data_IF_284759574649
#
_entry.id   IF_284759574649
#
_cell.length_a   1.000
_cell.length_b   1.000
_cell.length_c   1.000
_cell.angle_alpha   90.00
_cell.angle_beta   90.00
_cell.angle_gamma   90.00
#
_symmetry.space_group_name_H-M   'P 1'
#
loop_
_entity.id
_entity.type
_entity.pdbx_description
1 polymer ?
#
# COMPACT_ATOMS: atom_id res chain seq x y z
N UNK A 1 -7.98 -1.29 -7.75
CA UNK A 1 -6.52 -1.32 -7.17
C UNK A 1 -5.82 -2.49 -8.57
N UNK A 2 -6.30 -3.41 -8.66
CA UNK A 2 -5.71 -4.06 -9.84
C UNK A 2 -5.62 -3.72 -11.24
N UNK A 3 -6.66 -2.66 -12.03
CA UNK A 3 -7.02 -2.33 -12.79
C UNK A 3 -6.03 -0.80 -12.66
N UNK A 4 -5.90 0.07 -11.75
CA UNK A 4 -4.87 0.96 -11.85
C UNK A 4 -3.61 0.55 -12.02
N UNK A 5 -3.08 -0.47 -11.51
CA UNK A 5 -2.14 -1.15 -11.92
C UNK A 5 -1.48 -1.56 -12.42
N UNK A 6 -2.38 -2.51 -13.50
CA UNK A 6 -2.46 -2.96 -14.98
C UNK A 6 -2.33 -1.58 -16.20
N UNK A 7 -3.01 -0.38 -15.47
CA UNK A 7 -3.16 0.14 -16.81
C UNK A 7 -2.18 1.07 -16.54
N UNK A 8 -1.05 1.45 -15.42
CA UNK A 8 0.29 2.15 -15.29
C UNK A 8 1.40 1.13 -15.62
N UNK A 9 1.36 -0.01 -15.64
CA UNK A 9 2.18 -1.25 -16.09
C UNK A 9 1.75 -0.96 -17.30
N UNK A 10 0.99 -1.10 -18.55
CA UNK A 10 0.68 -1.12 -19.78
C UNK A 10 1.02 0.07 -20.25
N UNK A 11 0.66 1.25 -19.86
CA UNK A 11 1.17 2.75 -19.66
C UNK A 11 3.16 2.65 -20.52
N UNK A 12 3.74 2.25 -18.94
CA UNK A 12 5.00 1.61 -18.78
C UNK A 12 5.34 1.08 -20.26
N UNK A 13 4.88 -0.10 -20.12
CA UNK A 13 5.58 -1.08 -21.33
C UNK A 13 5.37 -0.26 -23.08
N UNK A 14 4.04 0.59 -23.39
CA UNK A 14 3.80 0.95 -24.17
C UNK A 14 5.04 2.20 -24.51
N UNK A 15 5.81 3.04 -23.43
CA UNK A 15 6.55 4.02 -23.38
C UNK A 15 7.34 3.14 -23.79
N UNK A 16 7.63 2.20 -23.15
CA UNK A 16 9.01 1.62 -24.21
C UNK A 16 9.07 0.99 -25.20
N UNK A 17 8.06 0.50 -25.77
CA UNK A 17 8.02 0.04 -27.21
C UNK A 17 7.78 1.49 -28.25
N UNK A 18 7.02 2.42 -27.78
CA UNK A 18 7.04 3.68 -28.92
C UNK A 18 8.82 4.07 -28.85
N UNK A 19 9.30 4.22 -27.31
CA UNK A 19 10.58 4.89 -27.68
C UNK A 19 11.33 4.16 -28.60
N UNK A 20 11.63 2.76 -28.89
CA UNK A 20 12.16 1.71 -30.02
C UNK A 20 11.38 1.70 -31.32
N UNK A 21 10.05 2.26 -31.02
CA UNK A 21 9.32 2.47 -32.86
C UNK A 21 10.17 3.63 -33.70
N UNK A 22 11.02 3.45 -34.03
CA UNK A 22 11.62 4.27 -35.29
C UNK A 22 10.28 4.32 -36.57
N UNK A 23 9.27 3.47 -36.82
CA UNK A 23 8.78 3.48 -37.85
C UNK A 23 7.34 3.80 -37.37
N UNK A 24 7.09 4.47 -36.46
CA UNK A 24 5.91 4.80 -36.17
C UNK A 24 4.24 3.52 -36.77
N UNK A 25 4.31 2.55 -36.06
CA UNK A 25 3.65 1.86 -36.44
C UNK A 25 2.28 1.96 -36.32
N UNK A 26 1.36 1.81 -37.13
CA UNK A 26 0.00 2.25 -37.90
C UNK A 26 -0.79 2.11 -36.51
N UNK A 27 -1.01 1.08 -35.59
CA UNK A 27 -1.53 0.76 -34.29
C UNK A 27 -1.01 1.70 -33.01
N UNK A 28 -0.01 2.50 -33.27
CA UNK A 28 -0.07 3.72 -31.85
C UNK A 28 -0.48 4.36 -31.86
N UNK A 29 -0.89 5.15 -32.48
CA UNK A 29 -2.67 6.06 -32.18
C UNK A 29 -3.71 5.42 -31.31
N UNK A 30 -3.88 4.18 -31.71
CA UNK A 30 -5.19 3.32 -31.47
C UNK A 30 -5.01 3.25 -30.10
N UNK A 31 -3.31 2.82 -29.96
CA UNK A 31 -3.14 2.25 -28.32
C UNK A 31 -3.06 3.11 -27.53
N UNK A 32 -2.45 4.18 -27.78
CA UNK A 32 -2.05 5.48 -26.93
C UNK A 32 -3.80 5.99 -26.57
N UNK A 33 -4.65 6.28 -27.41
CA UNK A 33 -6.31 6.31 -27.32
C UNK A 33 -6.94 5.78 -26.40
N UNK A 34 -6.47 4.35 -26.94
CA UNK A 34 -7.37 3.06 -25.59
C UNK A 34 -7.11 3.35 -23.81
N UNK A 35 -5.80 3.43 -24.18
CA UNK A 35 -4.72 3.85 -22.57
C UNK A 35 -5.32 4.89 -22.03
N UNK A 36 -5.38 6.00 -22.80
CA UNK A 36 -6.15 7.25 -21.94
C UNK A 36 -7.46 7.29 -21.80
N UNK A 37 -8.38 6.23 -22.72
CA UNK A 37 -10.01 6.08 -22.13
C UNK A 37 -9.78 5.10 -20.80
N UNK A 38 -8.78 4.58 -20.72
CA UNK A 38 -8.67 3.70 -19.70
C UNK A 38 -8.27 4.66 -18.27
N UNK A 39 -7.54 5.68 -18.47
CA UNK A 39 -6.92 6.18 -17.54
C UNK A 39 -8.16 7.21 -17.23
N UNK A 40 -8.79 7.74 -18.18
CA UNK A 40 -10.05 8.72 -17.87
C UNK A 40 -11.08 8.42 -17.23
N UNK A 41 -11.50 7.00 -17.54
CA UNK A 41 -12.52 6.27 -16.75
C UNK A 41 -12.02 5.59 -15.53
N UNK A 42 -10.65 5.62 -14.78
CA UNK A 42 -10.37 5.52 -14.15
C UNK A 42 -10.58 6.85 -13.08
N UNK A 43 -10.27 7.57 -13.35
CA UNK A 43 -10.02 8.71 -12.71
C UNK A 43 -11.30 9.43 -12.50
N UNK A 44 -12.08 9.11 -13.24
CA UNK A 44 -13.92 9.66 -13.08
C UNK A 44 -14.71 8.83 -12.27
N UNK A 45 -13.61 6.98 -11.64
CA UNK A 45 -14.71 6.43 -10.93
C UNK A 45 -13.79 6.66 -9.79
N UNK A 46 -12.66 7.74 -9.19
CA UNK A 46 -11.87 7.90 -8.13
C UNK A 46 -12.53 8.87 -7.29
N UNK A 47 -13.68 8.44 -5.45
CA UNK A 47 -13.75 9.74 -4.95
C UNK A 47 -12.56 10.87 -5.12
N UNK A 48 -12.79 11.75 -5.89
CA UNK A 48 -12.03 12.88 -5.69
C UNK A 48 -11.07 12.95 -4.35
N UNK A 49 -10.03 13.52 -5.23
CA UNK A 49 -8.71 13.91 -3.73
C UNK A 49 -9.02 15.24 -3.19
N UNK A 50 -10.20 15.22 -2.76
CA UNK A 50 -10.50 16.33 -1.53
C UNK A 50 -10.36 16.04 -0.33
N UNK A 51 -9.08 16.93 -0.09
CA UNK A 51 -8.52 17.20 1.39
C UNK A 51 -9.41 16.69 2.82
N UNK A 52 -9.65 15.07 2.98
CA UNK A 52 -9.74 14.51 4.22
C UNK A 52 -9.78 15.19 5.83
N UNK A 53 -10.29 15.98 6.20
CA UNK A 53 -9.86 16.71 7.81
C UNK A 53 -9.29 15.33 8.26
N UNK A 54 -8.33 15.47 9.05
CA UNK A 54 -7.57 14.57 9.70
C UNK A 54 -8.05 13.55 10.21
N UNK A 55 -8.06 12.09 10.34
CA UNK A 55 -9.09 11.60 11.41
C UNK A 55 -8.57 11.67 12.92
N UNK A 56 -9.57 12.09 13.67
CA UNK A 56 -8.92 11.70 15.24
C UNK A 56 -8.60 10.38 15.17
N UNK A 57 -7.54 10.08 15.64
CA UNK A 57 -7.21 9.12 16.37
C UNK A 57 -8.14 8.54 17.52
N UNK A 58 -8.58 9.27 18.23
CA UNK A 58 -9.44 9.00 19.01
C UNK A 58 -11.04 7.93 18.81
N UNK A 59 -11.13 8.37 17.42
CA UNK A 59 -12.59 7.71 16.55
C UNK A 59 -11.86 6.09 16.25
N UNK A 60 -10.55 6.17 16.13
CA UNK A 60 -9.99 5.06 15.51
C UNK A 60 -9.87 3.76 16.75
N UNK A 61 -10.33 4.07 17.78
CA UNK A 61 -9.43 3.74 19.28
C UNK A 61 -10.40 2.07 19.41
N UNK A 62 -9.44 1.17 19.86
CA UNK A 62 -10.05 -0.05 20.13
C UNK A 62 -11.13 -0.85 18.89
N UNK A 63 -10.87 -0.79 17.38
CA UNK A 63 -11.30 -1.07 16.49
C UNK A 63 -11.44 -2.52 15.94
N UNK A 64 -11.87 -3.09 15.66
CA UNK A 64 -11.13 -4.89 14.62
C UNK A 64 -11.17 -3.99 13.37
N UNK A 65 -9.49 -4.22 12.88
CA UNK A 65 -9.22 -3.90 11.60
C UNK A 65 -8.90 -4.73 10.71
N UNK A 66 -9.37 -5.14 9.49
CA UNK A 66 -9.88 -5.99 8.29
C UNK A 66 -9.33 -6.13 7.36
N UNK A 67 -8.02 -7.38 6.98
CA UNK A 67 -7.62 -7.06 5.75
C UNK A 67 -7.82 -8.38 5.17
N UNK A 68 -7.21 -8.80 3.71
CA UNK A 68 -7.55 -10.46 3.05
C UNK A 68 -6.34 -11.04 3.63
N UNK A 69 -6.70 -12.31 3.84
CA UNK A 69 -5.49 -13.44 4.05
C UNK A 69 -4.24 -12.77 3.15
N UNK A 70 -3.35 -13.98 3.60
CA UNK A 70 -2.07 -13.82 2.81
C UNK A 70 -1.20 -12.42 2.71
N UNK A 71 -0.96 -11.47 3.65
CA UNK A 71 -0.61 -10.36 4.08
C UNK A 71 1.02 -10.87 3.30
N UNK A 72 1.36 -9.09 3.09
CA UNK A 72 2.79 -9.00 2.29
C UNK A 72 2.85 -7.69 2.70
N UNK A 73 3.90 -6.87 2.66
CA UNK A 73 4.59 -5.74 2.93
C UNK A 73 3.70 -4.88 3.54
N UNK A 74 3.03 -3.93 2.40
CA UNK A 74 1.90 -3.12 2.69
C UNK A 74 1.00 -3.41 4.02
N UNK A 75 0.61 -4.71 3.78
CA UNK A 75 -0.35 -5.10 4.97
C UNK A 75 0.20 -5.20 6.30
N UNK A 76 1.21 -6.13 6.13
CA UNK A 76 2.02 -6.08 7.64
C UNK A 76 2.23 -4.80 8.01
N UNK A 77 3.32 -3.52 7.37
CA UNK A 77 3.40 -2.56 7.91
C UNK A 77 2.85 -1.88 8.41
N UNK A 78 1.02 -1.35 7.58
CA UNK A 78 -0.22 -0.62 8.01
C UNK A 78 -0.31 -1.34 9.53
N UNK A 79 -0.92 -2.69 9.48
CA UNK A 79 -0.96 -3.41 10.71
C UNK A 79 -0.24 -3.27 12.21
N UNK A 80 1.26 -3.17 11.75
CA UNK A 80 2.38 -2.89 12.40
C UNK A 80 1.68 -1.31 12.89
N UNK A 81 2.23 -0.30 11.68
CA UNK A 81 1.55 0.81 12.12
C UNK A 81 0.41 1.43 13.10
N UNK A 82 -0.86 0.63 12.52
CA UNK A 82 -2.10 0.33 13.17
C UNK A 82 -1.60 0.11 14.72
N UNK A 83 -1.25 -0.80 15.16
CA UNK A 83 -0.87 -0.92 16.36
C UNK A 83 -0.31 -0.60 17.20
N UNK A 84 0.59 0.02 16.70
CA UNK A 84 1.38 1.22 17.69
C UNK A 84 1.47 1.95 17.85
N UNK A 85 0.64 3.26 16.64
CA UNK A 85 0.95 4.66 16.48
C UNK A 85 -0.80 5.14 16.45
N UNK A 86 -1.51 4.21 15.90
CA UNK A 86 -3.24 4.70 15.78
C UNK A 86 -4.00 4.43 16.71
N UNK A 87 -3.99 2.76 16.94
CA UNK A 87 -5.24 2.35 18.01
C UNK A 87 -4.00 1.17 18.46
N UNK A 88 -3.91 1.37 19.36
CA UNK A 88 -2.93 0.29 20.67
C UNK A 88 -3.65 -0.80 20.85
N UNK A 89 -4.99 -0.68 20.85
CA UNK A 89 -6.16 -1.88 21.09
C UNK A 89 -6.94 -2.67 19.84
N UNK A 90 -6.11 -2.34 19.03
CA UNK A 90 -6.56 -2.63 17.61
C UNK A 90 -6.44 -4.50 17.61
N UNK A 91 -7.49 -5.24 17.41
CA UNK A 91 -7.93 -6.48 17.00
C UNK A 91 -7.81 -6.31 15.53
N UNK A 92 -6.96 -7.54 15.03
CA UNK A 92 -6.82 -7.79 13.31
C UNK A 92 -7.93 -8.85 13.10
N UNK A 93 -8.23 -8.90 11.80
CA UNK A 93 -9.32 -10.08 11.31
C UNK A 93 -8.45 -10.48 10.08
N UNK A 94 -8.46 -11.98 9.41
CA UNK A 94 -7.75 -12.02 8.24
C UNK A 94 -8.84 -12.52 7.62
N UNK A 95 -9.22 -11.93 6.57
CA UNK A 95 -10.90 -12.63 5.61
C UNK A 95 -10.51 -13.13 4.34
N UNK A 96 -11.10 -14.41 3.85
CA UNK A 96 -11.00 -14.52 2.42
C UNK A 96 -11.98 -13.75 2.05
N UNK A 97 -11.49 -12.87 0.50
CA UNK A 97 -12.79 -12.15 -0.55
C UNK A 97 -13.50 -12.94 -0.90
N UNK A 98 -14.02 -14.32 -0.88
CA UNK A 98 -15.03 -15.13 -1.02
C UNK A 98 -15.91 -15.05 -0.66
N UNK A 99 -15.60 -15.22 0.85
CA UNK A 99 -16.68 -15.19 1.78
C UNK A 99 -16.50 -14.01 2.73
N UNK A 100 -16.10 -13.85 2.67
CA UNK A 100 -15.99 -11.83 3.74
C UNK A 100 -17.39 -11.11 3.18
N UNK A 101 -17.62 -10.70 4.60
CA UNK A 101 -19.53 -9.89 4.60
C UNK A 101 -18.61 -8.58 5.61
N UNK A 102 -18.71 -7.55 4.93
CA UNK A 102 -18.52 -6.24 5.93
C UNK A 102 -19.42 -6.02 7.13
N UNK A 103 -19.01 -6.08 8.48
CA UNK A 103 -19.81 -5.84 9.06
C UNK A 103 -19.27 -4.10 9.46
N UNK A 104 -20.25 -2.89 10.39
CA UNK A 104 -20.08 -1.63 10.32
C UNK A 104 -19.25 -1.30 11.07
N UNK A 105 -19.29 -2.27 11.97
CA UNK A 105 -18.08 -2.02 13.04
C UNK A 105 -16.42 -2.52 13.12
N UNK A 106 -16.33 -2.70 11.79
CA UNK A 106 -15.30 -3.21 11.20
C UNK A 106 -14.52 -1.91 10.84
N UNK A 107 -13.12 -2.05 10.51
CA UNK A 107 -12.37 -0.94 9.75
C UNK A 107 -11.83 -2.10 8.91
N UNK A 108 -11.52 -1.49 7.30
CA UNK A 108 -11.23 -2.55 6.41
C UNK A 108 -9.80 -1.80 5.90
N UNK A 109 -8.60 -2.55 5.56
CA UNK A 109 -7.77 -1.78 5.09
C UNK A 109 -7.11 -2.72 3.93
N UNK A 110 -6.23 -2.00 2.97
CA UNK A 110 -5.63 -2.65 1.91
C UNK A 110 -6.93 -3.85 1.09
N UNK A 111 -7.74 -3.75 0.70
CA UNK A 111 -8.78 -4.55 0.36
C UNK A 111 -9.71 -3.22 -0.24
N UNK A 112 -10.22 -4.16 -1.74
CA UNK A 112 -11.12 -3.71 -1.92
C UNK A 112 -12.11 -3.14 -1.62
N UNK A 113 -12.28 -1.46 -2.29
CA UNK A 113 -13.74 -0.50 -0.90
C UNK A 113 -13.46 -0.69 0.14
N UNK A 114 -11.75 -0.67 1.09
CA UNK A 114 -11.90 -0.42 2.55
C UNK A 114 -11.78 1.00 2.65
N UNK A 115 -11.92 1.32 4.06
CA UNK A 115 -11.89 2.62 4.56
C UNK A 115 -10.38 2.95 4.08
N UNK A 116 -9.34 2.57 4.48
CA UNK A 116 -8.10 2.70 4.23
C UNK A 116 -7.05 1.73 2.56
N UNK A 117 -7.06 2.36 2.29
CA UNK A 117 -6.56 1.38 0.91
C UNK A 117 -5.76 2.73 0.08
N UNK A 118 -5.07 1.85 -0.69
CA UNK A 118 -4.30 2.89 -1.85
C UNK A 118 -4.75 3.92 -2.64
N UNK A 119 -4.82 4.90 -2.20
CA UNK A 119 -5.17 6.61 -2.99
C UNK A 119 -3.99 6.89 -4.13
N UNK A 120 -4.69 7.21 -5.27
CA UNK A 120 -3.70 8.00 -6.11
C UNK A 120 -2.23 6.92 -6.32
N UNK A 121 -1.17 7.66 -6.27
CA UNK A 121 -0.11 6.67 -5.97
C UNK A 121 0.70 5.96 -4.84
N UNK A 122 -0.23 6.42 -3.61
CA UNK A 122 0.05 6.45 -2.51
C UNK A 122 -0.23 4.73 -1.83
N UNK A 123 0.45 3.98 -1.20
CA UNK A 123 0.42 2.77 -1.21
C UNK A 123 -0.59 2.89 0.84
N UNK A 124 -1.29 1.79 1.18
CA UNK A 124 -2.03 1.88 2.32
C UNK A 124 -0.94 2.97 3.31
N UNK A 125 -0.39 2.40 3.50
CA UNK A 125 0.71 2.33 4.67
C UNK A 125 1.00 4.14 4.65
N UNK A 126 0.97 4.56 3.70
CA UNK A 126 1.48 6.33 3.12
C UNK A 126 -0.07 6.72 3.51
N UNK A 127 -0.86 6.44 3.19
CA UNK A 127 -2.60 7.15 3.38
C UNK A 127 -3.04 6.80 4.40
N UNK A 128 -2.24 5.83 5.54
CA UNK A 128 -2.66 5.96 6.66
C UNK A 128 -1.82 6.94 7.17
N UNK A 129 -0.40 7.25 7.29
CA UNK A 129 0.40 8.18 7.72
C UNK A 129 -0.20 9.63 7.78
N UNK A 130 -1.02 9.92 6.11
CA UNK A 130 -1.45 10.82 5.94
C UNK A 130 -3.19 11.29 6.57
N UNK A 131 -3.53 10.73 6.88
CA UNK A 131 -5.22 10.90 6.83
C UNK A 131 -5.47 10.60 8.47
N UNK A 132 -3.83 10.26 9.12
CA UNK A 132 -3.85 10.08 10.47
C UNK A 132 -2.81 11.60 11.45
N UNK A 133 -2.15 11.94 10.22
CA UNK A 133 -1.14 13.06 10.53
C UNK A 133 -0.19 13.10 11.19
N UNK A 134 -0.11 11.71 10.95
CA UNK A 134 1.64 11.03 12.09
C UNK A 134 2.57 11.87 10.50
N UNK A 135 3.93 12.53 11.37
CA UNK A 135 4.63 13.55 10.22
C UNK A 135 6.00 12.77 11.22
N UNK A 136 6.35 11.93 11.65
CA UNK A 136 7.32 11.45 12.07
C UNK A 136 8.27 11.03 11.18
N UNK A 137 9.57 11.77 11.11
CA UNK A 137 10.68 11.42 9.70
C UNK A 137 10.98 9.72 9.90
N UNK A 138 11.34 9.28 10.47
CA UNK A 138 11.43 7.44 10.73
C UNK A 138 10.21 7.04 10.38
N UNK A 139 9.41 7.15 10.29
CA UNK A 139 8.11 6.47 9.82
C UNK A 139 7.94 7.08 8.48
N UNK A 140 8.04 8.28 7.88
CA UNK A 140 8.43 8.58 6.89
C UNK A 140 9.92 7.55 5.71
N UNK A 141 10.34 7.81 6.24
CA UNK A 141 11.30 6.53 5.73
C UNK A 141 11.21 5.06 5.82
N UNK A 142 10.54 4.59 6.30
CA UNK A 142 9.39 3.45 6.20
C UNK A 142 8.55 3.06 5.54
N UNK A 143 7.91 4.52 5.05
CA UNK A 143 6.55 4.57 4.14
C UNK A 143 7.58 4.74 2.97
N UNK A 144 8.89 5.26 2.06
CA UNK A 144 8.99 5.44 1.23
C UNK A 144 10.00 3.54 0.67
N UNK A 145 10.21 2.78 2.04
CA UNK A 145 10.58 1.30 1.58
C UNK A 145 9.51 0.62 1.14
N UNK A 146 8.20 0.98 2.17
CA UNK A 146 7.29 0.23 1.71
C UNK A 146 6.49 0.50 0.73
N UNK A 147 6.67 1.70 -0.35
CA UNK A 147 6.27 2.20 -1.28
C UNK A 147 7.01 1.54 -2.63
N UNK A 148 8.48 1.97 -2.26
CA UNK A 148 9.30 1.08 -3.03
C UNK A 148 8.72 -0.43 -3.94
N UNK A 149 8.48 -1.36 -2.68
CA UNK A 149 8.33 -3.11 -2.86
C UNK A 149 7.11 -3.09 -3.40
N UNK A 150 5.81 -2.03 -2.74
CA UNK A 150 4.60 -2.63 -3.44
C UNK A 150 3.92 -1.71 -4.48
N UNK A 151 3.80 -0.32 -4.65
CA UNK A 151 3.97 -0.09 -5.86
C UNK A 151 4.89 -0.77 -6.91
N UNK A 152 6.34 -0.49 -6.59
CA UNK A 152 7.32 -0.58 -7.73
C UNK A 152 7.33 0.15 -9.12
N UNK A 153 7.03 1.47 -8.77
CA UNK A 153 7.16 2.53 -9.68
C UNK A 153 8.18 3.42 -9.34
N UNK A 154 9.65 3.08 -8.82
CA UNK A 154 11.51 3.08 -8.65
C UNK A 154 10.97 4.40 -8.28
N UNK A 155 10.11 5.24 -7.51
CA UNK A 155 10.24 6.76 -6.73
C UNK A 155 10.87 7.18 -6.29
N UNK A 156 11.43 6.36 -4.56
CA UNK A 156 12.23 6.95 -3.71
C UNK A 156 13.45 6.41 -4.04
N UNK A 157 13.64 4.71 -4.45
CA UNK A 157 14.77 4.24 -4.67
C UNK A 157 15.70 3.86 -3.04
N UNK A 158 14.77 3.43 -2.28
CA UNK A 158 15.68 2.68 -0.66
C UNK A 158 16.48 2.16 -1.28
N UNK A 159 17.88 2.37 -0.76
CA UNK A 159 18.77 0.87 -1.07
C UNK A 159 18.60 0.04 0.08
N UNK A 160 17.53 0.11 0.73
CA UNK A 160 17.00 -0.73 2.17
C UNK A 160 16.16 -1.79 1.23
N UNK A 161 15.72 -1.09 0.45
CA UNK A 161 13.80 -1.88 0.10
C UNK A 161 14.05 -3.41 -0.50
N UNK A 162 15.40 -3.58 -1.50
CA UNK A 162 15.35 -4.75 -1.83
C UNK A 162 15.68 -5.82 -0.85
N UNK A 163 16.35 -5.45 0.73
CA UNK A 163 17.01 -6.34 1.12
C UNK A 163 15.36 -6.92 2.30
N UNK A 164 14.72 -5.71 2.40
CA UNK A 164 13.26 -6.01 2.91
C UNK A 164 12.37 -6.61 1.93
N UNK A 165 12.51 -6.59 1.00
CA UNK A 165 11.42 -7.41 0.20
C UNK A 165 11.97 -8.68 0.40
N UNK A 166 13.25 -8.82 0.16
CA UNK A 166 13.45 -10.33 0.51
C UNK A 166 13.22 -11.35 1.56
N UNK A 167 13.52 -10.77 2.77
CA UNK A 167 13.00 -10.73 4.37
C UNK A 167 11.78 -11.35 4.21
N UNK A 168 10.62 -10.07 4.12
CA UNK A 168 9.10 -10.16 4.15
C UNK A 168 8.51 -11.09 3.09
N UNK A 169 9.22 -11.72 2.12
CA UNK A 169 8.89 -12.25 1.31
C UNK A 169 9.28 -13.85 1.95
N UNK A 170 10.49 -14.21 2.37
CA UNK A 170 11.02 -15.08 2.85
C UNK A 170 9.95 -15.67 4.37
N UNK A 171 9.81 -14.53 4.98
CA UNK A 171 8.64 -14.34 6.07
C UNK A 171 7.27 -15.32 5.64
N UNK A 172 6.33 -14.65 4.32
CA UNK A 172 5.72 -14.69 3.98
C UNK A 172 5.31 -16.53 3.24
N UNK A 173 6.72 -17.04 2.82
CA UNK A 173 7.05 -18.27 2.01
C UNK A 173 6.67 -19.32 3.55
N UNK A 174 7.76 -18.64 5.00
CA UNK A 174 7.39 -19.99 6.30
C UNK A 174 6.56 -19.54 6.97
N UNK A 175 5.46 -19.02 6.85
CA UNK A 175 4.39 -18.89 7.76
C UNK A 175 3.06 -18.88 7.38
N UNK A 176 2.42 -19.75 7.53
CA UNK A 176 1.25 -19.80 6.80
C UNK A 176 -0.09 -18.91 7.37
N UNK A 177 0.25 -19.11 8.76
CA UNK A 177 -0.81 -18.24 9.37
C UNK A 177 -0.50 -16.67 9.29
N UNK A 178 -1.67 -15.79 9.09
CA UNK A 178 -1.09 -14.22 8.80
C UNK A 178 -0.74 -13.84 10.37
N UNK A 179 -1.62 -13.86 11.36
CA UNK A 179 -1.35 -13.58 12.56
C UNK A 179 0.47 -13.89 13.08
N UNK A 180 1.13 -15.02 12.64
CA UNK A 180 2.22 -15.48 12.84
C UNK A 180 3.30 -14.15 12.01
N UNK A 181 2.82 -14.01 10.95
CA UNK A 181 3.47 -13.25 9.73
C UNK A 181 3.26 -11.61 10.25
N UNK A 182 2.33 -11.04 10.76
CA UNK A 182 2.01 -9.40 11.36
C UNK A 182 2.88 -10.26 12.44
N UNK A 183 3.12 -10.91 13.58
CA UNK A 183 4.14 -10.78 14.45
C UNK A 183 5.59 -10.60 14.45
N UNK A 184 5.65 -11.92 13.10
CA UNK A 184 7.34 -11.65 13.05
C UNK A 184 7.64 -10.26 12.13
N UNK A 185 6.77 -9.92 11.40
CA UNK A 185 7.09 -8.34 10.89
C UNK A 185 6.69 -6.98 11.49
N UNK A 186 5.81 -7.18 12.58
CA UNK A 186 6.06 -6.45 13.47
C UNK A 186 7.53 -6.11 14.38
N UNK A 187 8.18 -6.91 14.44
CA UNK A 187 9.53 -7.09 15.25
C UNK A 187 10.32 -6.58 14.22
N UNK A 188 10.05 -6.79 12.96
CA UNK A 188 11.33 -6.02 11.91
C UNK A 188 11.05 -4.95 11.45
N UNK A 189 9.84 -4.52 11.65
CA UNK A 189 9.67 -3.13 11.30
C UNK A 189 9.95 -2.28 12.87
N UNK A 190 9.17 -2.76 13.96
CA UNK A 190 9.87 -2.15 15.28
C UNK A 190 11.66 -1.64 15.13
N UNK A 191 12.36 -2.73 14.74
CA UNK A 191 13.82 -2.26 14.60
C UNK A 191 14.25 -1.86 13.10
N UNK A 192 13.45 -1.57 12.37
CA UNK A 192 13.53 -0.61 11.71
C UNK A 192 13.28 1.06 11.93
N UNK A 193 12.23 0.66 12.66
CA UNK A 193 11.45 2.12 13.18
C UNK A 193 13.13 2.42 13.98
N UNK A 194 13.30 1.76 15.04
CA UNK A 194 14.48 2.37 16.00
C UNK A 194 15.45 2.67 15.25
N UNK A 195 16.30 2.17 14.01
CA UNK A 195 17.50 2.36 13.23
C UNK A 195 17.25 3.72 12.59
N UNK A 196 16.13 3.68 12.20
CA UNK A 196 15.78 5.41 11.37
C UNK A 196 15.76 6.46 12.82
N UNK A 197 15.09 6.31 14.02
CA UNK A 197 15.04 7.13 15.06
C UNK A 197 16.05 7.56 15.04
N UNK A 198 17.26 6.19 15.43
CA UNK A 198 18.58 7.31 15.71
C UNK A 198 19.66 7.91 15.04
N UNK A 199 19.07 7.54 13.47
CA UNK A 199 19.96 8.29 12.47
C UNK A 199 19.29 9.32 12.43
N UNK A 200 18.11 10.24 13.16
CA UNK A 200 17.65 11.43 12.88
C UNK A 200 18.39 12.34 14.44
N UNK A 201 18.97 11.30 14.98
CA UNK A 201 19.67 12.25 16.27
C UNK A 201 20.90 12.63 16.15
#
# INVERSE_FOLDING_TARGET
>A
MQLLHDIRRLKRRFDETAALDFFNASGREAAEECIAKLEARTQERQPSETGQTPLSLSALHGRVWVTRKGMHIDRIASAWLIRRFIDTEAAFRFVSPQTYQHRATELRFDMFDAEFTHEGERCTFEVLLERTGLTNPALQAIAEIVHDIDIKDEKFQREEAVGIDRLIAGLAMTHEADEDRLARGSAVFDDLYAYFQRQQR
#
